data_IF_733630327969
#
_entry.id   IF_733630327969
#
_cell.length_a   1.000
_cell.length_b   1.000
_cell.length_c   1.000
_cell.angle_alpha   90.00
_cell.angle_beta   90.00
_cell.angle_gamma   90.00
#
_symmetry.space_group_name_H-M   'P 1'
#
loop_
_entity.id
_entity.type
_entity.pdbx_description
1 polymer ?
#
# COMPACT_ATOMS: atom_id res chain seq x y z
N UNK A 1 -21.79 -10.60 -4.59
CA UNK A 1 -20.18 -10.30 -5.25
C UNK A 1 -20.07 -11.02 -6.73
N UNK A 2 -19.76 -10.36 -7.71
CA UNK A 2 -19.19 -11.20 -8.95
C UNK A 2 -17.19 -11.57 -8.39
N UNK A 3 -17.62 -12.43 -9.50
CA UNK A 3 -15.56 -13.01 -9.49
C UNK A 3 -15.35 -13.59 -10.75
N UNK A 4 -14.12 -13.21 -10.88
CA UNK A 4 -13.29 -13.39 -12.19
C UNK A 4 -11.95 -14.82 -11.51
N UNK A 5 -11.66 -15.25 -12.25
CA UNK A 5 -10.29 -16.33 -12.24
C UNK A 5 -9.33 -16.78 -13.59
N UNK A 6 -8.08 -16.03 -12.91
CA UNK A 6 -6.51 -16.33 -14.11
C UNK A 6 -6.37 -17.30 -13.83
N UNK A 7 -5.93 -17.58 -14.93
CA UNK A 7 -5.08 -18.94 -15.14
C UNK A 7 -4.03 -18.82 -16.62
N UNK A 8 -2.96 -19.61 -16.65
CA UNK A 8 -2.19 -19.57 -17.44
C UNK A 8 -1.62 -18.58 -18.07
N UNK A 9 -1.48 -17.79 -19.15
CA UNK A 9 -0.97 -17.06 -19.73
C UNK A 9 -1.06 -15.64 -18.90
N UNK A 10 -2.66 -15.42 -18.66
CA UNK A 10 -3.13 -14.04 -18.38
C UNK A 10 -2.58 -14.07 -16.68
N UNK A 11 -2.80 -15.72 -15.70
CA UNK A 11 -1.99 -15.17 -14.74
C UNK A 11 -0.44 -15.14 -14.73
N UNK A 12 0.28 -15.59 -15.73
CA UNK A 12 2.05 -14.91 -15.91
C UNK A 12 1.76 -13.79 -16.45
N UNK A 13 1.06 -13.36 -16.96
CA UNK A 13 1.14 -11.82 -16.89
C UNK A 13 0.65 -11.08 -15.95
N UNK A 14 -0.44 -11.38 -14.92
CA UNK A 14 -0.53 -10.67 -13.81
C UNK A 14 0.46 -10.81 -12.98
N UNK A 15 1.53 -11.96 -12.87
CA UNK A 15 2.34 -12.34 -12.13
C UNK A 15 3.46 -11.36 -12.15
N UNK A 16 3.81 -11.22 -13.59
CA UNK A 16 5.01 -9.98 -14.01
C UNK A 16 4.51 -8.57 -13.73
N UNK A 17 3.28 -8.27 -13.46
CA UNK A 17 3.09 -6.85 -13.42
C UNK A 17 3.27 -6.94 -11.44
N UNK A 18 2.80 -7.93 -11.02
CA UNK A 18 3.23 -7.70 -9.61
C UNK A 18 4.46 -8.12 -9.22
N UNK A 19 5.63 -9.12 -9.38
CA UNK A 19 6.60 -9.38 -9.23
C UNK A 19 7.54 -9.60 -10.51
N UNK A 20 8.51 -9.69 -10.77
CA UNK A 20 9.91 -9.77 -11.61
C UNK A 20 11.21 -9.72 -10.70
N UNK A 21 11.40 -11.02 -10.85
CA UNK A 21 12.79 -10.94 -10.34
C UNK A 21 13.91 -10.96 -10.98
N UNK A 22 15.11 -10.35 -10.79
CA UNK A 22 16.41 -9.76 -11.54
C UNK A 22 16.74 -11.00 -13.16
N UNK A 23 16.37 -12.08 -13.10
CA UNK A 23 16.30 -12.88 -13.84
C UNK A 23 15.71 -13.29 -15.08
N UNK A 24 14.05 -11.86 -15.04
CA UNK A 24 13.29 -12.25 -15.84
C UNK A 24 12.06 -12.83 -15.29
N UNK A 25 12.29 -13.72 -15.02
CA UNK A 25 11.09 -14.65 -13.83
C UNK A 25 10.16 -14.35 -13.29
N UNK A 26 9.22 -14.91 -13.35
CA UNK A 26 7.56 -14.17 -12.41
C UNK A 26 7.52 -14.91 -11.84
N UNK A 27 7.59 -15.65 -10.00
CA UNK A 27 6.90 -16.50 -9.41
C UNK A 27 6.44 -16.06 -8.03
N UNK A 28 4.97 -15.91 -7.54
CA UNK A 28 4.61 -14.81 -6.73
C UNK A 28 4.64 -16.30 -5.41
N UNK A 29 5.35 -17.82 -5.74
CA UNK A 29 5.86 -18.21 -4.13
C UNK A 29 6.68 -17.72 -3.76
N UNK A 30 7.93 -17.51 -4.78
CA UNK A 30 9.08 -16.20 -3.68
C UNK A 30 8.78 -15.59 -2.93
N UNK A 31 6.99 -15.04 -2.95
CA UNK A 31 6.45 -13.96 -1.80
C UNK A 31 6.36 -13.98 -0.51
N UNK A 32 7.13 -15.14 0.05
CA UNK A 32 6.96 -15.56 0.94
C UNK A 32 6.68 -14.84 2.73
N UNK A 33 7.71 -13.27 2.34
CA UNK A 33 7.83 -12.74 2.93
C UNK A 33 6.69 -11.47 2.81
N UNK A 34 5.46 -11.35 2.04
CA UNK A 34 4.57 -10.88 1.71
C UNK A 34 3.55 -11.69 2.53
N UNK A 35 3.20 -13.08 2.87
CA UNK A 35 3.01 -13.35 3.94
C UNK A 35 2.22 -13.26 5.50
N UNK A 36 1.92 -12.23 5.22
CA UNK A 36 1.50 -11.63 6.70
C UNK A 36 0.29 -11.33 7.17
N UNK A 37 -0.31 -11.13 8.02
CA UNK A 37 -1.99 -10.19 8.78
C UNK A 37 -1.53 -9.03 8.52
N UNK A 38 -2.77 -8.21 8.32
CA UNK A 38 -2.63 -6.91 8.70
C UNK A 38 -3.07 -6.16 10.15
N UNK A 39 -2.21 -6.52 11.30
CA UNK A 39 -2.71 -6.47 12.45
C UNK A 39 -1.91 -5.08 12.72
N UNK A 40 -2.68 -4.61 14.03
CA UNK A 40 -1.94 -3.63 15.09
C UNK A 40 -0.98 -3.79 16.03
N UNK A 41 0.26 -3.48 16.36
CA UNK A 41 0.91 -3.04 17.84
C UNK A 41 -0.41 -3.11 19.50
N UNK A 42 -0.21 -4.22 20.14
CA UNK A 42 -1.16 -4.21 21.40
C UNK A 42 -1.17 -2.61 21.87
N UNK A 43 -2.78 -2.27 22.40
CA UNK A 43 -2.53 -1.15 22.52
C UNK A 43 -2.13 0.37 21.99
N UNK A 44 -2.32 0.48 20.85
CA UNK A 44 -1.80 1.19 19.99
C UNK A 44 -2.56 1.19 18.30
N UNK A 45 -2.80 2.57 17.67
CA UNK A 45 -3.18 2.28 16.49
C UNK A 45 -1.76 1.79 15.44
N UNK A 46 -1.25 1.69 15.71
CA UNK A 46 0.32 0.86 14.79
C UNK A 46 0.01 0.30 14.20
N UNK A 47 0.00 -0.15 12.96
CA UNK A 47 0.23 -1.08 12.43
C UNK A 47 2.09 -2.06 12.78
N UNK A 48 1.57 -3.39 12.69
CA UNK A 48 2.99 -4.33 13.24
C UNK A 48 3.13 -4.90 11.62
N UNK A 49 4.66 -4.69 11.18
CA UNK A 49 5.05 -5.66 9.94
C UNK A 49 6.30 -7.00 10.93
N UNK A 50 5.62 -7.96 9.93
CA UNK A 50 6.80 -8.73 10.78
C UNK A 50 7.95 -9.23 9.96
N UNK A 51 8.32 -9.34 8.84
CA UNK A 51 9.45 -9.67 7.99
C UNK A 51 9.19 -8.16 7.00
N UNK A 52 10.34 -8.13 6.39
CA UNK A 52 10.79 -7.33 5.38
C UNK A 52 9.73 -7.40 4.06
N UNK A 53 9.33 -6.50 2.98
CA UNK A 53 8.82 -7.02 1.86
C UNK A 53 7.81 -5.54 1.77
N UNK A 54 6.52 -5.93 2.28
CA UNK A 54 5.73 -5.05 2.35
C UNK A 54 5.45 -3.40 2.68
N UNK A 55 6.61 -3.10 3.12
CA UNK A 55 7.13 -1.40 3.91
C UNK A 55 5.69 -0.68 3.21
N UNK A 56 5.61 -0.52 2.17
CA UNK A 56 4.81 0.44 1.59
C UNK A 56 3.82 0.48 1.66
N UNK A 57 2.96 -0.72 1.86
CA UNK A 57 1.50 -1.44 2.13
C UNK A 57 1.19 -0.67 3.24
N UNK A 58 2.28 -0.83 4.00
CA UNK A 58 1.92 -0.55 5.72
C UNK A 58 2.50 0.82 5.53
N UNK A 59 3.33 1.80 5.57
CA UNK A 59 3.83 2.83 5.62
C UNK A 59 2.31 3.82 4.61
N UNK A 60 1.58 3.47 3.57
CA UNK A 60 0.60 3.95 3.12
C UNK A 60 -0.66 3.73 4.25
N UNK A 61 -0.87 3.11 4.68
CA UNK A 61 -1.92 2.40 5.66
C UNK A 61 -1.85 3.26 6.94
N UNK A 62 -0.40 3.49 7.66
CA UNK A 62 0.05 3.92 8.68
C UNK A 62 -0.40 5.20 8.68
N UNK A 63 -0.18 5.73 7.19
CA UNK A 63 0.08 7.15 7.22
C UNK A 63 -1.47 8.04 6.90
N UNK A 64 -2.70 7.48 6.47
CA UNK A 64 -4.17 7.73 6.36
C UNK A 64 -4.76 7.35 8.01
N UNK A 65 -4.12 6.49 8.54
CA UNK A 65 -4.45 6.15 10.28
C UNK A 65 -4.04 7.88 11.09
N UNK A 66 -2.62 7.91 10.69
CA UNK A 66 -2.28 9.16 11.09
C UNK A 66 -3.30 10.37 10.81
N UNK A 67 -3.73 10.56 9.70
CA UNK A 67 -4.08 11.94 9.55
C UNK A 67 -5.47 11.73 10.31
N UNK A 68 -6.00 10.40 10.18
CA UNK A 68 -7.61 10.40 10.62
C UNK A 68 -8.01 10.38 12.01
N UNK A 69 -6.60 9.43 12.88
CA UNK A 69 -6.90 9.81 14.21
C UNK A 69 -7.00 11.56 14.80
N UNK A 70 -7.04 12.18 13.87
CA UNK A 70 -7.02 14.06 14.79
C UNK A 70 -8.65 14.01 13.97
N UNK A 71 -9.14 13.08 13.65
CA UNK A 71 -11.01 12.92 12.93
C UNK A 71 -11.78 12.94 14.24
N UNK A 72 -12.83 13.74 14.58
CA UNK A 72 -13.36 13.43 15.95
C UNK A 72 -14.48 12.09 15.73
N UNK A 73 -14.32 12.10 13.61
CA UNK A 73 -15.49 10.72 13.55
C UNK A 73 -14.68 9.34 13.93
N UNK A 74 -13.59 9.59 13.79
CA UNK A 74 -12.37 8.09 13.93
C UNK A 74 -12.10 8.06 15.21
N UNK A 75 -11.92 9.16 16.15
CA UNK A 75 -11.53 9.04 17.58
C UNK A 75 -12.54 7.64 18.26
N UNK A 76 -13.86 7.24 17.69
CA UNK A 76 -14.51 6.36 18.31
C UNK A 76 -14.57 4.52 17.91
N UNK A 77 -14.04 4.58 16.75
CA UNK A 77 -13.91 3.66 15.77
C UNK A 77 -12.95 2.37 16.05
N UNK A 78 -13.29 1.18 15.84
CA UNK A 78 -12.97 -0.19 16.00
C UNK A 78 -11.47 -0.49 14.93
N UNK A 79 -10.27 -0.30 15.65
CA UNK A 79 -9.31 -0.31 14.32
C UNK A 79 -9.45 -1.33 13.73
N UNK A 80 -10.05 -2.18 13.43
CA UNK A 80 -10.59 -3.03 12.21
C UNK A 80 -11.50 -1.82 11.30
N UNK A 81 -12.73 -1.75 11.88
CA UNK A 81 -13.55 -0.26 10.74
C UNK A 81 -12.13 0.50 10.23
N UNK A 82 -11.36 1.04 11.34
CA UNK A 82 -10.62 2.01 10.18
C UNK A 82 -9.22 1.79 9.02
N UNK A 83 -9.26 0.30 9.29
CA UNK A 83 -8.18 -0.56 8.48
C UNK A 83 -9.14 -1.10 7.38
N UNK A 84 -10.71 -1.25 7.32
CA UNK A 84 -11.35 -1.54 6.50
C UNK A 84 -11.65 -0.46 5.76
N UNK A 85 -12.25 0.20 6.53
CA UNK A 85 -12.49 1.81 5.41
C UNK A 85 -11.17 2.28 4.73
N UNK A 86 -10.10 2.26 5.30
CA UNK A 86 -8.80 2.71 4.54
C UNK A 86 -8.18 1.92 3.13
N UNK A 87 -8.81 0.38 3.37
CA UNK A 87 -8.06 -0.84 2.10
C UNK A 87 -9.78 -0.40 1.02
N UNK A 88 -11.12 0.13 1.39
CA UNK A 88 -11.90 0.49 0.61
C UNK A 88 -11.25 1.59 -0.27
N UNK A 89 -11.11 3.03 0.40
CA UNK A 89 -10.68 4.34 0.00
C UNK A 89 -9.79 4.36 -0.91
N UNK A 90 -8.33 2.67 -0.69
CA UNK A 90 -7.53 3.04 -1.33
C UNK A 90 -8.39 2.14 -3.17
N UNK A 91 -8.83 1.38 -2.67
CA UNK A 91 -9.95 0.99 -3.77
C UNK A 91 -10.52 1.95 -4.78
N UNK A 92 -11.12 2.96 -4.44
CA UNK A 92 -12.30 3.99 -4.58
C UNK A 92 -11.21 4.87 -5.81
N UNK A 93 -9.69 5.41 -5.29
CA UNK A 93 -8.64 5.94 -5.83
C UNK A 93 -8.26 4.96 -7.27
N UNK A 94 -8.20 3.56 -7.03
CA UNK A 94 -7.22 3.04 -8.13
C UNK A 94 -7.94 2.24 -9.66
N UNK A 95 -9.81 2.41 -9.02
CA UNK A 95 -10.68 1.43 -9.84
C UNK A 95 -12.32 1.80 -9.18
N UNK A 96 -13.32 1.68 -10.26
CA UNK A 96 -14.55 1.89 -10.15
C UNK A 96 -15.20 0.60 -9.53
N UNK A 97 -14.29 -0.60 -8.87
CA UNK A 97 -14.29 -1.77 -8.25
C UNK A 97 -13.54 -1.92 -7.34
N UNK A 98 -14.02 -2.33 -6.24
CA UNK A 98 -13.84 -3.47 -4.94
C UNK A 98 -13.21 -4.62 -5.20
N UNK A 99 -12.19 -5.06 -5.25
CA UNK A 99 -11.40 -6.01 -5.67
C UNK A 99 -11.14 -6.84 -4.65
N UNK A 100 -11.01 -8.32 -3.98
CA UNK A 100 -10.30 -8.94 -3.42
C UNK A 100 -10.18 -10.50 -3.64
N UNK A 101 -8.46 -10.55 -4.18
CA UNK A 101 -7.63 -11.69 -3.97
C UNK A 101 -8.14 -12.68 -2.74
N UNK A 102 -8.98 -13.82 -3.34
CA UNK A 102 -9.47 -14.90 -1.72
C UNK A 102 -8.67 -16.07 -2.21
N UNK A 103 -8.24 -16.65 -3.26
CA UNK A 103 -7.63 -17.57 -3.49
C UNK A 103 -6.48 -17.59 -4.40
N UNK A 104 -5.39 -18.20 -4.41
CA UNK A 104 -4.01 -18.17 -5.07
C UNK A 104 -3.28 -19.17 -4.67
N UNK A 105 -2.84 -19.85 -6.14
CA UNK A 105 -1.67 -20.94 -6.00
C UNK A 105 -0.67 -21.09 -7.74
N UNK A 106 0.02 -20.49 -6.96
CA UNK A 106 1.49 -20.21 -8.16
C UNK A 106 1.69 -21.51 -8.85
N UNK A 107 1.54 -22.92 -8.45
CA UNK A 107 1.73 -24.16 -8.82
C UNK A 107 0.87 -24.49 -10.01
N UNK A 108 -0.37 -23.90 -9.83
CA UNK A 108 -1.40 -24.36 -10.72
C UNK A 108 -1.48 -22.81 -11.69
N UNK A 109 -0.75 -22.40 -11.09
CA UNK A 109 -0.79 -20.57 -12.43
C UNK A 109 -2.14 -20.42 -12.02
N UNK A 110 -2.48 -20.16 -10.75
CA UNK A 110 -4.05 -19.84 -10.32
C UNK A 110 -4.04 -18.49 -9.63
N UNK A 111 -5.18 -17.40 -9.89
CA UNK A 111 -6.10 -16.39 -8.64
C UNK A 111 -7.31 -16.78 -8.88
N UNK A 112 -7.63 -16.05 -8.12
CA UNK A 112 -9.32 -15.80 -7.88
C UNK A 112 -9.61 -14.57 -6.99
N UNK A 113 -10.68 -13.77 -7.81
CA UNK A 113 -10.97 -12.69 -7.51
C UNK A 113 -12.07 -11.98 -7.49
N UNK A 114 -13.04 -12.14 -6.51
CA UNK A 114 -14.37 -11.23 -5.79
C UNK A 114 -14.31 -9.88 -5.65
N UNK A 115 -14.89 -9.24 -6.51
CA UNK A 115 -15.81 -7.66 -6.70
C UNK A 115 -16.93 -7.38 -7.04
N UNK A 116 -16.96 -6.24 -6.62
CA UNK A 116 -18.03 -5.53 -6.68
C UNK A 116 -17.64 -4.13 -6.48
N UNK A 117 -19.01 -3.13 -7.20
CA UNK A 117 -19.39 -1.71 -7.40
C UNK A 117 -19.90 -1.27 -5.73
N UNK A 118 -20.75 -2.06 -4.82
CA UNK A 118 -21.15 -1.46 -3.85
C UNK A 118 -20.48 -1.41 -2.86
N UNK A 119 -20.52 -0.60 -1.80
CA UNK A 119 -19.31 -0.09 -1.12
C UNK A 119 -20.29 -0.72 0.13
N UNK A 120 -20.91 -1.36 0.39
CA UNK A 120 -21.49 -2.26 1.91
C UNK A 120 -20.89 -3.30 1.66
N UNK A 121 -21.30 -4.08 0.45
CA UNK A 121 -21.06 -5.34 0.25
C UNK A 121 -19.17 -5.46 0.16
N UNK A 122 -18.72 -4.43 -0.40
CA UNK A 122 -17.01 -4.21 -0.37
C UNK A 122 -17.06 -4.61 1.14
N UNK A 123 -17.28 -3.90 2.34
CA UNK A 123 -16.62 -3.80 3.67
C UNK A 123 -17.93 -4.85 3.91
N UNK A 124 -18.34 -5.44 4.09
CA UNK A 124 -19.08 -6.76 4.54
C UNK A 124 -18.56 -8.10 4.26
N UNK A 125 -18.01 -8.22 2.75
CA UNK A 125 -17.13 -8.76 2.67
C UNK A 125 -15.67 -9.05 3.62
N UNK A 126 -15.24 -8.10 3.74
CA UNK A 126 -13.68 -7.89 4.07
C UNK A 126 -14.09 -8.20 5.48
N UNK A 127 -15.39 -7.77 6.57
CA UNK A 127 -15.43 -7.96 7.94
C UNK A 127 -15.95 -10.05 8.05
N UNK A 128 -17.12 -9.92 7.27
CA UNK A 128 -17.58 -11.65 7.27
C UNK A 128 -16.12 -13.33 7.31
N UNK A 129 -14.88 -12.58 5.94
CA UNK A 129 -13.93 -12.93 5.54
C UNK A 129 -12.88 -13.23 6.64
N UNK A 130 -12.85 -12.67 7.57
CA UNK A 130 -11.77 -11.89 8.46
C UNK A 130 -10.30 -11.92 7.38
N UNK A 131 -10.75 -11.02 6.40
CA UNK A 131 -9.53 -10.67 5.25
C UNK A 131 -8.46 -10.02 5.94
N UNK A 132 -8.76 -9.11 6.58
CA UNK A 132 -7.39 -8.52 7.14
C UNK A 132 -6.63 -9.45 7.87
N UNK A 133 -7.30 -9.86 8.74
CA UNK A 133 -6.32 -10.85 9.67
C UNK A 133 -5.92 -12.35 8.98
N UNK A 134 -6.17 -13.13 8.23
CA UNK A 134 -5.96 -13.75 7.09
C UNK A 134 -4.35 -13.89 7.47
N UNK A 135 -3.64 -14.73 7.54
CA UNK A 135 -1.90 -14.98 7.80
C UNK A 135 -1.21 -14.67 6.33
N UNK A 136 -1.81 -14.40 4.95
CA UNK A 136 -1.45 -14.02 4.25
C UNK A 136 -2.04 -12.30 3.53
N UNK A 137 -2.85 -11.46 4.18
CA UNK A 137 -3.59 -10.43 4.41
C UNK A 137 -2.97 -9.69 2.85
N UNK A 138 -1.56 -9.10 3.45
CA UNK A 138 -0.48 -8.58 2.94
C UNK A 138 -0.42 -8.87 1.22
N UNK A 139 -0.17 -10.16 1.21
CA UNK A 139 -0.03 -10.12 -0.28
C UNK A 139 -1.63 -10.34 -0.94
N UNK A 140 -2.78 -10.82 -0.38
CA UNK A 140 -3.75 -11.03 -0.64
C UNK A 140 -4.31 -8.98 -0.92
N UNK A 141 -4.06 -8.57 -0.18
CA UNK A 141 -4.67 -7.46 -0.93
C UNK A 141 -3.99 -6.68 -1.80
N UNK A 142 -2.49 -6.89 -1.64
CA UNK A 142 -1.52 -6.51 -2.74
C UNK A 142 -1.80 -6.85 -4.07
N UNK A 143 -2.38 -7.94 -4.47
CA UNK A 143 -2.42 -9.03 -5.43
C UNK A 143 -4.45 -8.23 -5.84
N UNK A 144 -4.88 -7.85 -4.67
CA UNK A 144 -6.42 -7.47 -5.22
C UNK A 144 -5.93 -5.54 -5.92
N UNK A 145 -5.55 -4.92 -5.26
CA UNK A 145 -4.70 -3.57 -5.99
C UNK A 145 -4.11 -3.22 -7.07
N UNK A 146 -2.84 -4.63 -7.64
CA UNK A 146 -2.43 -4.65 -8.59
C UNK A 146 -3.46 -5.73 -9.32
N UNK A 147 -4.20 -6.13 -9.62
CA UNK A 147 -5.46 -6.64 -10.18
C UNK A 147 -6.44 -5.80 -10.67
N UNK A 148 -6.86 -4.92 -9.93
CA UNK A 148 -7.67 -3.72 -9.97
C UNK A 148 -6.77 -2.66 -10.62
N UNK A 149 -5.88 -2.50 -10.83
CA UNK A 149 -4.90 -1.40 -11.41
C UNK A 149 -4.62 -1.52 -12.61
N UNK A 150 -4.40 -2.62 -13.01
CA UNK A 150 -4.23 -3.02 -14.30
C UNK A 150 -5.73 -3.52 -15.17
N UNK A 151 -6.72 -3.15 -14.85
CA UNK A 151 -7.55 -3.35 -15.66
C UNK A 151 -8.68 -4.53 -15.39
N UNK A 152 -8.10 -5.63 -14.72
CA UNK A 152 -8.98 -6.95 -14.76
C UNK A 152 -9.02 -8.25 -15.71
N UNK A 153 -9.84 -7.37 -17.17
CA UNK A 153 -9.97 -8.14 -18.36
C UNK A 153 -8.57 -7.92 -19.14
N UNK A 154 -8.51 -6.32 -18.73
CA UNK A 154 -7.62 -6.75 -20.25
C UNK A 154 -5.50 -6.69 -19.64
N UNK A 155 -5.59 -6.55 -18.49
CA UNK A 155 -4.33 -6.84 -18.12
C UNK A 155 -2.96 -5.98 -18.10
N UNK A 156 -3.49 -5.12 -18.71
CA UNK A 156 -2.37 -3.88 -19.09
C UNK A 156 -1.19 -3.83 -17.75
N UNK A 157 -0.60 -4.68 -17.96
CA UNK A 157 1.17 -4.70 -17.48
C UNK A 157 1.97 -3.80 -17.56
N UNK A 158 2.13 -3.09 -16.34
CA UNK A 158 2.83 -1.92 -16.09
C UNK A 158 4.67 -2.26 -16.69
N UNK A 159 5.12 -1.99 -17.18
CA UNK A 159 6.48 -1.73 -17.51
C UNK A 159 7.69 -2.03 -16.16
N UNK A 160 7.26 -1.75 -15.60
CA UNK A 160 8.01 -1.66 -14.17
C UNK A 160 6.80 -2.37 -13.37
N UNK A 161 7.21 -3.86 -12.69
CA UNK A 161 6.47 -4.37 -11.72
C UNK A 161 6.28 -3.55 -10.17
N UNK A 162 5.36 -4.08 -9.48
CA UNK A 162 4.99 -3.50 -8.16
C UNK A 162 5.73 -3.97 -6.88
N UNK A 163 6.71 -4.83 -7.22
CA UNK A 163 7.29 -5.53 -5.85
C UNK A 163 8.30 -5.89 -6.99
N UNK A 164 9.46 -5.06 -6.21
CA UNK A 164 10.83 -5.57 -6.78
C UNK A 164 11.96 -7.22 -7.08
N UNK A 165 13.01 -7.41 -7.25
CA UNK A 165 12.87 -8.45 -7.84
C UNK A 165 13.68 -9.08 -6.35
N UNK A 166 14.07 -7.89 -5.82
CA UNK A 166 14.78 -8.38 -3.93
C UNK A 166 13.60 -8.43 -2.86
N UNK A 167 12.55 -8.51 -3.72
CA UNK A 167 11.06 -8.88 -3.10
C UNK A 167 10.28 -7.67 -2.17
N UNK A 168 10.89 -6.90 -2.08
CA UNK A 168 10.47 -5.51 -1.31
C UNK A 168 9.55 -4.60 -2.17
N UNK A 169 8.80 -3.55 -1.25
CA UNK A 169 8.00 -2.67 -2.46
C UNK A 169 8.76 -1.88 -3.31
N UNK A 170 8.03 -1.27 -3.93
CA UNK A 170 8.26 -0.57 -5.42
C UNK A 170 8.09 0.88 -4.89
N UNK A 171 8.14 1.79 -5.34
CA UNK A 171 7.81 3.30 -5.53
C UNK A 171 6.60 3.41 -6.20
N UNK A 172 6.33 2.55 -6.93
CA UNK A 172 5.46 2.22 -8.10
C UNK A 172 4.23 2.11 -6.95
N UNK A 173 4.50 1.51 -6.64
CA UNK A 173 3.41 0.40 -5.50
C UNK A 173 2.35 1.57 -4.87
N UNK A 174 3.76 2.04 -3.92
CA UNK A 174 3.03 3.74 -3.10
C UNK A 174 2.50 4.44 -3.46
N UNK A 175 2.95 4.98 -4.87
CA UNK A 175 2.28 5.76 -6.11
C UNK A 175 0.91 5.01 -6.21
N UNK A 176 0.87 4.15 -6.69
CA UNK A 176 -0.29 3.23 -7.15
C UNK A 176 -1.73 3.57 -6.15
N UNK A 177 -1.21 3.28 -4.66
CA UNK A 177 -2.25 3.25 -3.63
C UNK A 177 -2.30 4.91 -2.83
N UNK A 178 -1.39 5.63 -2.88
CA UNK A 178 -1.86 7.01 -2.48
C UNK A 178 -2.85 7.65 -3.96
N UNK A 179 -2.44 7.80 -5.21
CA UNK A 179 -2.80 8.51 -6.08
C UNK A 179 -3.90 7.83 -7.07
N UNK A 180 -3.91 6.85 -6.77
CA UNK A 180 -4.61 5.65 -7.86
C UNK A 180 -4.02 5.23 -9.02
N UNK A 181 -2.62 5.86 -9.63
CA UNK A 181 -2.19 5.69 -10.64
C UNK A 181 -0.34 6.05 -10.51
N UNK A 182 0.34 5.16 -11.37
CA UNK A 182 1.72 5.34 -11.51
C UNK A 182 1.96 6.37 -12.59
N UNK A 183 1.11 7.17 -13.45
CA UNK A 183 1.49 8.02 -14.83
C UNK A 183 1.89 8.85 -13.81
N UNK A 184 3.08 9.70 -14.73
CA UNK A 184 3.67 10.49 -14.34
C UNK A 184 2.99 11.97 -14.27
N UNK A 185 1.89 11.66 -15.33
CA UNK A 185 1.04 13.00 -16.01
C UNK A 185 0.33 12.83 -14.87
N UNK A 186 -0.30 12.10 -13.98
CA UNK A 186 -1.26 12.43 -12.92
C UNK A 186 -0.69 12.17 -12.00
N UNK A 187 0.51 12.09 -11.27
CA UNK A 187 1.29 12.15 -10.20
C UNK A 187 1.48 13.72 -10.16
N UNK A 188 1.76 14.76 -11.32
CA UNK A 188 1.85 15.83 -11.19
C UNK A 188 0.70 16.71 -11.28
N UNK A 189 -0.69 15.99 -11.32
CA UNK A 189 -2.14 16.20 -10.86
C UNK A 189 -1.98 16.15 -9.17
N UNK A 190 -1.46 15.11 -9.34
CA UNK A 190 -1.66 15.02 -7.76
C UNK A 190 -1.15 16.16 -6.58
N UNK A 191 -0.15 16.69 -7.30
CA UNK A 191 0.53 17.67 -6.62
C UNK A 191 -0.28 19.21 -6.82
N UNK A 192 -1.42 19.09 -7.46
CA UNK A 192 -2.72 20.38 -7.59
C UNK A 192 -3.77 20.13 -7.61
N UNK A 193 -4.07 18.71 -7.39
CA UNK A 193 -5.75 18.38 -7.20
C UNK A 193 -6.17 17.17 -5.68
N UNK A 194 -7.35 17.65 -5.17
CA UNK A 194 -8.18 17.30 -4.53
C UNK A 194 -9.13 15.81 -5.11
N UNK A 195 -8.49 14.45 -4.48
CA UNK A 195 -9.42 13.41 -4.92
C UNK A 195 -10.18 13.01 -4.58
N UNK A 196 -11.33 13.10 -4.54
CA UNK A 196 -12.39 12.37 -3.45
C UNK A 196 -12.38 11.58 -2.32
N UNK A 197 -12.58 13.08 -1.08
CA UNK A 197 -12.38 12.80 0.07
C UNK A 197 -11.89 11.95 1.04
N UNK A 198 -10.65 12.09 0.64
CA UNK A 198 -9.41 12.09 1.73
C UNK A 198 -8.62 13.58 0.77
N UNK A 199 -8.37 14.58 1.22
CA UNK A 199 -7.00 15.11 0.83
C UNK A 199 -6.26 14.83 0.77
N UNK A 200 -5.49 14.30 -0.26
CA UNK A 200 -3.63 14.03 -0.07
C UNK A 200 -3.02 14.80 -0.73
N UNK A 201 -3.58 16.19 -0.23
CA UNK A 201 -2.29 17.09 -0.15
C UNK A 201 -1.82 17.15 1.34
N UNK A 202 -2.61 16.04 2.42
CA UNK A 202 -2.09 16.08 3.79
C UNK A 202 -0.79 14.93 3.73
N UNK A 203 -0.75 14.34 2.51
CA UNK A 203 0.00 12.55 2.74
C UNK A 203 0.80 13.27 1.58
N UNK A 204 2.39 13.49 1.67
CA UNK A 204 3.62 13.79 1.15
C UNK A 204 4.49 12.45 0.74
N UNK A 205 5.09 12.49 0.01
CA UNK A 205 6.58 11.57 0.19
C UNK A 205 7.86 12.08 -0.28
N UNK A 206 8.25 11.52 0.77
CA UNK A 206 9.70 11.92 0.71
C UNK A 206 11.01 10.84 0.82
N UNK A 207 11.63 11.33 -0.02
CA UNK A 207 13.06 10.30 -0.44
C UNK A 207 13.97 10.76 0.48
N UNK A 208 14.73 9.83 1.15
CA UNK A 208 15.33 10.82 2.37
C UNK A 208 16.81 9.89 1.76
N UNK A 209 17.09 8.91 1.95
CA UNK A 209 18.82 8.49 1.24
C UNK A 209 18.12 7.23 0.04
N UNK A 210 18.17 6.98 -0.91
CA UNK A 210 17.93 5.80 -2.03
C UNK A 210 19.71 5.53 -2.46
N UNK A 211 19.93 3.88 -2.79
CA UNK A 211 21.16 3.87 -3.55
C UNK A 211 21.06 4.60 -4.96
N UNK A 212 19.94 4.72 -5.70
CA UNK A 212 19.85 6.02 -6.42
C UNK A 212 19.44 7.47 -5.91
N UNK A 213 20.75 8.03 -6.17
CA UNK A 213 20.98 9.02 -5.72
C UNK A 213 20.26 10.25 -6.44
N UNK A 214 19.73 9.82 -7.74
CA UNK A 214 19.04 10.74 -8.46
C UNK A 214 17.54 10.93 -7.86
N UNK A 215 17.22 10.30 -7.13
CA UNK A 215 15.47 10.36 -6.57
C UNK A 215 15.64 10.82 -5.00
N UNK A 216 17.11 11.01 -4.34
CA UNK A 216 17.17 11.91 -3.07
C UNK A 216 16.58 13.20 -3.15
N UNK A 217 15.75 13.68 -2.23
CA UNK A 217 15.29 14.70 -2.31
C UNK A 217 14.11 15.26 -2.77
N UNK A 218 13.55 13.93 -3.54
CA UNK A 218 12.33 14.17 -4.77
C UNK A 218 11.23 14.07 -3.64
N UNK A 219 10.26 14.65 -3.81
CA UNK A 219 9.29 15.15 -3.22
C UNK A 219 7.72 14.64 -3.72
N UNK A 220 6.93 14.57 -3.21
CA UNK A 220 5.53 14.70 -3.58
C UNK A 220 5.19 15.44 -2.50
N UNK A 221 3.95 16.62 -2.56
CA UNK A 221 2.98 17.46 -1.53
C UNK A 221 4.03 17.90 -0.32
N UNK A 222 5.00 18.59 -0.61
CA UNK A 222 6.35 19.25 0.33
C UNK A 222 5.89 20.20 1.79
N UNK A 223 4.50 20.41 1.32
CA UNK A 223 3.29 20.95 2.30
C UNK A 223 2.71 20.17 3.15
N UNK A 224 2.50 18.88 2.97
CA UNK A 224 2.01 17.90 3.50
C UNK A 224 2.59 17.82 5.29
N UNK A 225 1.47 17.60 6.34
CA UNK A 225 2.48 16.97 7.51
C UNK A 225 2.50 15.64 7.84
N UNK A 226 2.32 14.38 7.05
CA UNK A 226 2.12 13.26 7.19
C UNK A 226 2.59 13.24 6.00
N UNK A 227 4.44 12.65 6.04
CA UNK A 227 5.35 11.83 4.78
C UNK A 227 5.28 10.20 4.66
N UNK A 228 4.89 9.42 3.60
CA UNK A 228 5.46 8.28 3.71
C UNK A 228 7.13 8.56 3.00
N UNK A 229 7.69 8.47 3.63
CA UNK A 229 8.88 8.49 3.51
C UNK A 229 9.99 7.11 3.28
N UNK A 230 11.11 7.41 1.73
CA UNK A 230 11.52 5.84 1.49
C UNK A 230 13.27 6.48 2.08
N UNK A 231 13.49 5.34 2.19
CA UNK A 231 15.20 5.04 3.17
C UNK A 231 15.71 3.51 3.11
N UNK A 232 16.71 3.58 1.81
CA UNK A 232 17.33 2.45 1.94
C UNK A 232 16.99 0.89 1.28
N UNK A 233 15.47 1.39 0.85
CA UNK A 233 14.42 0.22 0.48
C UNK A 233 13.76 0.34 1.58
N UNK A 234 13.10 1.15 2.47
CA UNK A 234 12.48 0.52 3.42
C UNK A 234 12.04 2.01 3.48
N UNK A 235 10.38 1.49 3.75
CA UNK A 235 9.58 2.70 3.38
C UNK A 235 8.63 2.78 4.99
N UNK A 236 8.12 4.37 5.45
CA UNK A 236 8.16 4.58 6.85
C UNK A 236 6.89 6.08 6.70
N UNK A 237 6.45 6.24 7.99
CA UNK A 237 5.67 7.22 8.04
C UNK A 237 6.54 8.14 9.10
N UNK A 238 6.02 9.57 8.89
CA UNK A 238 6.74 10.78 9.40
C UNK A 238 5.82 11.68 9.36
N UNK A 239 5.43 11.82 10.99
CA UNK A 239 4.54 13.17 11.34
C UNK A 239 5.18 13.93 11.71
N UNK A 240 5.51 14.95 10.94
CA UNK A 240 5.76 16.99 10.95
C UNK A 240 4.94 17.81 12.33
N UNK A 241 5.06 17.59 13.23
CA UNK A 241 4.27 19.04 14.58
C UNK A 241 5.30 19.80 15.31
N UNK A 242 6.03 21.14 13.89
CA UNK A 242 6.40 21.98 14.35
C UNK A 242 7.95 21.51 13.71
N UNK A 243 8.97 21.70 15.21
CA UNK A 243 9.89 20.96 15.02
C UNK A 243 10.60 19.48 15.48
N UNK A 244 9.62 19.01 15.87
CA UNK A 244 9.16 17.27 15.99
C UNK A 244 8.84 16.88 15.26
N UNK A 245 9.74 15.07 15.07
CA UNK A 245 8.87 14.51 14.11
C UNK A 245 8.64 12.83 14.96
N UNK A 246 7.68 12.73 14.33
CA UNK A 246 7.14 11.31 15.06
C UNK A 246 7.74 10.47 14.13
N UNK A 247 8.22 9.44 14.10
CA UNK A 247 8.63 8.21 12.99
C UNK A 247 7.59 7.24 13.76
N UNK A 248 6.96 6.97 12.46
CA UNK A 248 6.02 5.50 12.92
C UNK A 248 6.66 4.22 11.40
N UNK A 249 7.39 3.59 12.32
CA UNK A 249 8.01 2.46 11.31
C UNK A 249 7.59 0.89 11.76
N UNK A 250 6.44 0.43 10.82
CA UNK A 250 5.83 -0.80 10.86
C UNK A 250 6.90 -1.98 11.95
N UNK A 251 8.49 -1.96 11.41
CA UNK A 251 9.14 -3.24 11.26
C UNK A 251 10.02 -2.60 12.86
N UNK A 252 9.73 -1.66 13.20
CA UNK A 252 10.92 -0.91 14.89
C UNK A 252 9.83 -1.27 15.57
N UNK A 253 10.28 -1.87 16.89
CA UNK A 253 9.48 -1.96 17.94
C UNK A 253 9.01 -0.92 19.17
N UNK A 254 10.18 -0.12 18.65
CA UNK A 254 10.08 1.51 19.46
C UNK A 254 9.01 2.14 18.44
N UNK A 255 8.61 1.64 17.55
CA UNK A 255 7.38 2.72 16.96
C UNK A 255 5.93 3.45 17.30
N UNK A 256 5.88 4.19 18.04
CA UNK A 256 6.42 5.62 17.05
C UNK A 256 7.49 6.02 18.26
N UNK A 257 8.58 6.76 17.23
CA UNK A 257 9.33 7.10 18.53
C UNK A 257 9.76 8.70 17.93
N UNK A 258 9.81 9.68 18.92
CA UNK A 258 10.24 10.82 18.35
C UNK A 258 11.79 10.74 17.86
N UNK A 259 11.61 11.57 17.35
CA UNK A 259 13.24 12.10 16.14
C UNK A 259 13.61 13.48 15.98
N UNK A 260 14.64 14.29 15.01
CA UNK A 260 14.94 15.33 14.45
C UNK A 260 15.24 15.38 13.02
N UNK A 261 15.31 16.35 12.31
CA UNK A 261 15.17 17.15 11.57
C UNK A 261 16.82 16.09 11.11
N UNK A 262 17.83 16.50 11.43
CA UNK A 262 19.34 16.36 11.44
C UNK A 262 19.50 14.29 11.43
N UNK A 263 18.76 13.88 12.50
CA UNK A 263 18.75 12.64 12.55
C UNK A 263 17.85 12.34 11.57
N UNK A 264 17.17 12.69 10.62
CA UNK A 264 16.20 11.64 9.68
C UNK A 264 16.89 11.95 8.60
N UNK A 265 17.81 13.02 8.57
CA UNK A 265 18.66 13.63 7.23
C UNK A 265 17.58 14.17 6.14
N UNK A 266 16.86 15.15 7.08
CA UNK A 266 15.54 15.77 6.22
C UNK A 266 15.77 16.49 5.57
N UNK A 267 17.32 17.34 5.74
CA UNK A 267 17.35 18.32 4.56
C UNK A 267 16.98 18.18 3.07
#
# INVERSE_FOLDING_TARGET
>A
MKFVEIKGESYQKFSKAVFLADNGSSNLSALKNWEQPLNFRPNSNNLKQYQGGPCGLFAVLQAHIVIKENDNNFQNASQEHILISLILDIFSRISSYYVFCDGFDAKTEYAHFQYTTDLDEAYSFILGTDYIKSYNACLLLTLSIVFASIGMSDLNVPAEPYIYGDRNTTMALVWLMLNGSTNDANLAQTENSNYRGTTQTQIGIKVLNNPDKRVVGTWLNPNANVFVCHRGCHFFVVLTIADIFIVYDSLNDKSPFETTKKSLQWS
#
